data_IF_836636698922
#
_entry.id   IF_836636698922
#
_cell.length_a   1.000
_cell.length_b   1.000
_cell.length_c   1.000
_cell.angle_alpha   90.00
_cell.angle_beta   90.00
_cell.angle_gamma   90.00
#
_symmetry.space_group_name_H-M   'P 1'
#
loop_
_entity.id
_entity.type
_entity.pdbx_description
1 polymer ?
#
# COMPACT_ATOMS: atom_id res chain seq x y z
N UNK A 1 48.81 -39.63 5.01
CA UNK A 1 47.95 -39.27 4.15
C UNK A 1 46.87 -38.82 5.12
N UNK A 2 46.73 -37.52 5.31
CA UNK A 2 45.93 -36.99 6.35
C UNK A 2 45.44 -35.41 4.69
N UNK A 3 44.89 -35.60 4.06
CA UNK A 3 43.35 -34.18 3.76
C UNK A 3 42.84 -33.26 4.81
N UNK A 4 42.76 -31.81 4.47
CA UNK A 4 42.31 -31.25 5.40
C UNK A 4 40.65 -30.99 4.66
N UNK A 5 39.69 -31.37 5.76
CA UNK A 5 38.07 -30.90 5.28
C UNK A 5 38.14 -30.01 5.09
N UNK A 6 37.89 -29.29 4.31
CA UNK A 6 37.53 -28.01 3.82
C UNK A 6 35.67 -27.92 4.13
N UNK A 7 35.17 -27.09 5.29
CA UNK A 7 33.62 -26.58 5.63
C UNK A 7 33.17 -26.00 4.65
N UNK A 8 32.10 -26.39 3.35
CA UNK A 8 31.66 -25.28 3.15
C UNK A 8 30.87 -24.14 3.88
N UNK A 9 30.94 -23.10 3.28
CA UNK A 9 30.41 -21.52 4.13
C UNK A 9 28.95 -21.78 4.18
N UNK A 10 28.38 -21.11 5.55
CA UNK A 10 27.10 -20.79 5.39
C UNK A 10 26.37 -20.33 4.05
N UNK A 11 24.92 -20.66 4.11
CA UNK A 11 24.14 -19.79 2.98
C UNK A 11 23.69 -18.28 3.21
N UNK A 12 23.81 -17.57 2.40
CA UNK A 12 23.31 -16.58 2.97
C UNK A 12 22.02 -15.99 3.39
N UNK A 13 22.03 -15.36 4.66
CA UNK A 13 20.99 -15.36 5.30
C UNK A 13 19.57 -14.52 4.31
N UNK A 14 18.48 -14.49 4.24
CA UNK A 14 17.22 -14.28 3.13
C UNK A 14 17.25 -12.52 3.91
N UNK A 15 17.71 -11.79 2.47
CA UNK A 15 17.24 -10.45 2.22
C UNK A 15 16.39 -10.28 3.38
N UNK A 16 16.45 -9.71 5.05
CA UNK A 16 15.16 -8.87 5.86
C UNK A 16 14.08 -8.73 5.33
N UNK A 17 13.03 -8.32 4.70
CA UNK A 17 11.91 -8.47 4.24
C UNK A 17 11.67 -6.44 4.48
N UNK A 18 12.74 -5.50 4.15
CA UNK A 18 12.18 -4.64 4.00
C UNK A 18 10.86 -4.48 3.78
N UNK A 19 9.83 -4.44 4.18
CA UNK A 19 8.46 -3.90 3.41
C UNK A 19 8.97 -2.77 3.07
N UNK A 20 8.37 -2.61 1.78
CA UNK A 20 8.70 -1.47 1.30
C UNK A 20 8.21 -0.39 1.79
N UNK A 21 8.07 0.39 2.13
CA UNK A 21 7.31 1.73 2.29
C UNK A 21 6.05 1.48 2.62
N UNK A 22 5.02 1.57 3.32
CA UNK A 22 3.58 1.20 3.07
C UNK A 22 3.19 1.91 1.59
N UNK A 23 2.64 1.68 0.57
CA UNK A 23 2.43 2.62 -0.15
C UNK A 23 1.09 3.12 -0.65
N UNK A 24 0.59 3.68 0.98
CA UNK A 24 -0.72 4.14 1.54
C UNK A 24 -0.74 4.76 2.63
N UNK A 25 -0.29 6.27 2.62
CA UNK A 25 0.00 7.34 3.69
C UNK A 25 -1.50 7.05 4.70
N UNK A 26 -1.07 7.66 5.70
CA UNK A 26 -2.73 7.58 7.12
C UNK A 26 -4.06 7.98 6.23
N UNK A 27 -3.33 9.30 5.84
CA UNK A 27 -4.13 10.28 4.65
C UNK A 27 -5.08 9.45 3.66
N UNK A 28 -4.57 8.65 2.60
CA UNK A 28 -4.68 8.36 1.60
C UNK A 28 -5.70 7.28 2.08
N UNK A 29 -5.26 6.15 3.52
CA UNK A 29 -6.18 5.09 4.03
C UNK A 29 -7.70 5.64 4.60
N UNK A 30 -7.41 6.87 4.88
CA UNK A 30 -8.64 7.43 6.01
C UNK A 30 -9.33 7.61 4.62
N UNK A 31 -9.19 8.65 3.60
CA UNK A 31 -9.56 9.06 2.30
C UNK A 31 -10.10 7.95 1.45
N UNK A 32 -10.19 6.64 1.51
CA UNK A 32 -10.19 5.69 0.94
C UNK A 32 -11.56 4.70 1.79
N UNK A 33 -11.58 4.88 3.32
CA UNK A 33 -12.78 4.18 3.63
C UNK A 33 -13.71 5.36 4.05
N UNK A 34 -13.52 6.16 3.79
CA UNK A 34 -14.45 7.32 3.76
C UNK A 34 -15.36 7.65 2.28
N UNK A 35 -14.51 7.04 1.30
CA UNK A 35 -14.99 7.30 -0.19
C UNK A 35 -15.55 5.82 -0.29
N UNK A 36 -14.84 4.97 0.09
CA UNK A 36 -15.92 3.36 0.23
C UNK A 36 -16.82 3.69 0.93
N UNK A 37 -17.12 4.25 2.34
CA UNK A 37 -18.21 4.28 2.97
C UNK A 37 -18.93 4.56 2.49
N UNK A 38 -19.11 5.77 1.87
CA UNK A 38 -20.10 6.77 0.87
C UNK A 38 -20.76 6.39 0.07
N UNK A 39 -19.89 5.18 -0.70
CA UNK A 39 -20.56 4.67 -1.91
C UNK A 39 -21.50 3.38 -1.45
N UNK A 40 -20.61 2.44 -0.30
CA UNK A 40 -21.44 1.15 0.25
C UNK A 40 -22.52 1.99 0.66
N UNK A 41 -23.13 3.12 1.26
CA UNK A 41 -24.06 3.18 1.85
C UNK A 41 -25.12 3.89 0.86
N UNK A 42 -24.73 4.02 -0.26
CA UNK A 42 -25.07 4.83 -1.34
C UNK A 42 -26.29 3.60 -2.47
N UNK A 43 -25.48 2.36 -2.02
CA UNK A 43 -25.52 1.15 -3.07
C UNK A 43 -26.52 0.29 -1.76
N UNK A 44 -27.09 0.85 -0.88
CA UNK A 44 -27.56 0.06 0.44
C UNK A 44 -27.24 -1.32 1.10
N UNK A 45 -25.68 -0.91 0.86
CA UNK A 45 -24.62 -1.75 1.53
C UNK A 45 -24.29 -3.57 0.74
N UNK A 46 -24.07 -3.11 -0.96
CA UNK A 46 -24.11 -3.90 -1.66
C UNK A 46 -22.49 -3.51 -2.52
N UNK A 47 -22.25 -4.97 -2.55
CA UNK A 47 -20.64 -5.18 -3.20
C UNK A 47 -20.82 -4.16 -4.48
N UNK A 48 -19.49 -3.03 -4.26
CA UNK A 48 -18.64 -2.59 -5.51
C UNK A 48 -18.92 -3.03 -6.76
N UNK A 49 -19.18 -2.40 -7.84
CA UNK A 49 -18.75 -2.80 -9.15
C UNK A 49 -17.14 -2.24 -9.52
N UNK A 50 -16.87 -2.60 -10.55
CA UNK A 50 -16.10 -1.48 -11.35
C UNK A 50 -15.93 0.06 -11.37
N UNK A 51 -17.27 -0.12 -11.90
CA UNK A 51 -17.37 2.01 -11.73
C UNK A 51 -17.86 2.32 -10.67
N UNK A 52 -17.97 1.47 -9.49
CA UNK A 52 -18.39 2.17 -8.49
C UNK A 52 -16.46 2.36 -7.62
N UNK A 53 -16.08 1.15 -8.01
CA UNK A 53 -14.57 1.24 -7.28
C UNK A 53 -14.31 2.76 -8.36
N UNK A 54 -13.99 3.03 -9.42
CA UNK A 54 -13.68 3.99 -10.11
C UNK A 54 -13.73 5.08 -9.21
N UNK A 55 -15.27 5.73 -9.18
CA UNK A 55 -15.81 6.51 -8.64
C UNK A 55 -14.72 6.87 -6.83
N UNK A 56 -14.87 5.44 -6.49
CA UNK A 56 -14.08 5.31 -5.17
C UNK A 56 -12.57 6.17 -5.20
N UNK A 57 -12.17 5.73 -6.17
CA UNK A 57 -10.95 5.96 -6.82
C UNK A 57 -10.32 7.78 -7.12
N UNK A 58 -11.71 8.01 -7.77
CA UNK A 58 -11.32 9.24 -8.28
C UNK A 58 -11.82 10.27 -6.54
N UNK A 59 -12.83 9.85 -5.67
CA UNK A 59 -12.59 10.80 -4.67
C UNK A 59 -11.44 10.81 -3.29
N UNK A 60 -10.75 9.38 -3.77
CA UNK A 60 -9.30 9.39 -3.02
C UNK A 60 -8.80 10.01 -3.36
N UNK A 61 -7.80 10.47 -4.82
CA UNK A 61 -7.34 10.53 -5.54
C UNK A 61 -7.78 12.89 -5.53
N UNK A 62 -9.50 13.14 -5.37
CA UNK A 62 -9.27 14.50 -5.14
C UNK A 62 -8.61 14.86 -3.43
N UNK A 63 -9.23 13.58 -2.67
CA UNK A 63 -9.12 14.30 -1.26
C UNK A 63 -7.58 14.16 -0.78
N UNK A 64 -6.60 13.49 -1.90
CA UNK A 64 -5.45 13.18 -1.50
C UNK A 64 -4.69 14.23 -2.18
N UNK A 65 -4.92 14.93 -3.08
CA UNK A 65 -4.66 16.26 -3.88
C UNK A 65 -4.44 17.09 -3.12
N UNK A 66 -5.51 17.37 -1.99
CA UNK A 66 -5.84 18.24 -1.00
C UNK A 66 -5.31 18.35 0.32
N UNK A 67 -4.58 17.19 0.63
CA UNK A 67 -3.56 16.91 1.56
C UNK A 67 -2.38 17.03 1.66
N UNK A 68 -1.84 16.38 -0.17
CA UNK A 68 -0.56 17.07 -0.11
C UNK A 68 -0.58 18.61 -0.74
N UNK A 69 -0.39 19.29 0.13
CA UNK A 69 0.16 20.84 -0.57
C UNK A 69 1.51 20.35 -0.80
N UNK A 70 2.15 20.53 -2.17
CA UNK A 70 3.20 20.45 -2.88
C UNK A 70 4.19 20.21 -1.62
N UNK A 71 4.69 19.48 -1.36
CA UNK A 71 5.79 19.44 -0.73
C UNK A 71 7.60 19.36 -1.30
N UNK A 72 7.17 20.49 -1.52
CA UNK A 72 8.81 20.77 -2.17
C UNK A 72 9.93 20.24 -1.09
N UNK A 73 10.57 19.46 -1.99
CA UNK A 73 11.57 18.67 -1.41
C UNK A 73 12.68 19.46 -2.12
N UNK A 74 13.30 20.69 -1.18
CA UNK A 74 14.62 21.24 -1.26
C UNK A 74 15.50 20.05 -0.79
#
# INVERSE_FOLDING_TARGET
MHSPSSSPPPPPKPPSRRLPPPCWSDAETVALIDCYREKWYSLRRGNLRAPDWQEVADGVAHRCRLIFPAKTSI
#
